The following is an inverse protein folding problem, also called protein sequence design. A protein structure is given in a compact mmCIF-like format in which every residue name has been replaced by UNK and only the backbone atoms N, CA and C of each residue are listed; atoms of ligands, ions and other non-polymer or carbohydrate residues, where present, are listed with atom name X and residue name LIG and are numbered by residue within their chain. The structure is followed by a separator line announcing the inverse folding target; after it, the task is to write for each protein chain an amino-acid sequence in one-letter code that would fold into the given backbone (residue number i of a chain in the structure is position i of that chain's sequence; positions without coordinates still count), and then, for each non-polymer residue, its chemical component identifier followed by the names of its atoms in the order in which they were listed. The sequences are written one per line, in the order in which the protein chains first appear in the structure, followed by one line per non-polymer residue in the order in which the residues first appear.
data_IF_191989997819
#
_entry.id   IF_191989997819
#
_cell.length_a   1.000
_cell.length_b   1.000
_cell.length_c   1.000
_cell.angle_alpha   90.00
_cell.angle_beta   90.00
_cell.angle_gamma   90.00
#
_symmetry.space_group_name_H-M   'P 1'
#
loop_
_entity.id
_entity.type
_entity.pdbx_description
1 polymer ?
#
# COMPACT_ATOMS: atom_id res chain seq x y z
N UNK A 1 -9.63 9.74 -6.08
CA UNK A 1 -8.66 9.18 -5.53
C UNK A 1 -8.39 8.36 -4.52
N UNK A 2 -7.48 7.46 -4.60
CA UNK A 2 -7.39 6.72 -3.65
C UNK A 2 -6.11 6.32 -3.34
N UNK A 3 -5.33 5.18 -1.70
CA UNK A 3 -4.75 4.90 -1.75
C UNK A 3 -4.31 3.53 -2.49
N UNK A 4 -3.20 2.81 -3.27
CA UNK A 4 -3.35 1.54 -3.34
C UNK A 4 -3.31 0.72 -2.60
N UNK A 5 -3.10 0.52 -1.42
CA UNK A 5 -3.37 -0.22 -0.56
C UNK A 5 -3.16 -0.43 1.06
N UNK A 6 -3.41 -0.86 1.59
CA UNK A 6 -3.32 -0.46 3.24
C UNK A 6 -1.77 -1.15 3.69
N UNK A 7 -1.37 -0.82 4.68
CA UNK A 7 -0.50 -1.43 4.79
C UNK A 7 -0.01 -2.08 5.69
N UNK A 8 -1.09 -2.28 6.45
CA UNK A 8 -1.19 -3.70 7.79
C UNK A 8 -1.30 -4.61 6.94
N UNK A 9 -2.04 -5.19 6.30
CA UNK A 9 -2.46 -6.48 5.27
C UNK A 9 -1.91 -6.34 3.80
N UNK A 10 -1.20 -5.56 3.52
CA UNK A 10 -0.98 -5.02 1.88
C UNK A 10 -2.02 -5.58 1.43
N UNK A 11 -3.40 -5.25 1.62
CA UNK A 11 -4.59 -5.57 0.61
C UNK A 11 -5.18 -3.98 0.00
N UNK A 12 -4.98 -4.58 -1.30
CA UNK A 12 -5.61 -3.54 -2.18
C UNK A 12 -6.99 -3.49 -3.04
N UNK A 13 -7.96 -3.84 -2.17
CA UNK A 13 -9.17 -4.32 -2.50
C UNK A 13 -9.88 -3.49 -2.62
N UNK A 14 -10.09 -2.29 -1.73
CA UNK A 14 -11.06 -1.45 -1.62
C UNK A 14 -11.33 -0.29 -2.59
N UNK A 15 -10.37 0.37 -3.38
CA UNK A 15 -10.74 0.93 -4.74
C UNK A 15 -11.81 0.36 -5.55
N UNK A 16 -11.16 -0.63 -5.86
CA UNK A 16 -11.63 -2.32 -6.82
C UNK A 16 -13.13 -1.82 -6.15
N UNK A 17 -13.00 -2.66 -4.78
CA UNK A 17 -14.71 -2.82 -4.56
C UNK A 17 -15.59 -1.65 -4.58
N UNK A 18 -14.79 -0.49 -4.57
CA UNK A 18 -15.61 0.47 -4.28
C UNK A 18 -16.19 1.39 -5.44
N UNK A 19 -15.17 1.18 -6.30
CA UNK A 19 -15.34 1.53 -8.25
C UNK A 19 -16.85 0.53 -8.59
N UNK A 20 -17.06 -0.93 -8.41
CA UNK A 20 -17.55 -1.79 -8.86
C UNK A 20 -19.34 -1.84 -8.11
N UNK A 21 -19.05 -1.15 -6.69
CA UNK A 21 -20.35 -0.53 -6.47
C UNK A 21 -20.83 0.49 -6.94
N UNK A 22 -19.93 1.53 -6.88
CA UNK A 22 -20.68 2.66 -7.54
C UNK A 22 -20.84 2.63 -9.39
N UNK A 23 -20.15 1.69 -9.84
CA UNK A 23 -20.73 1.20 -11.48
C UNK A 23 -19.74 2.41 -12.48
N UNK A 24 -18.56 2.79 -11.49
CA UNK A 24 -17.29 3.34 -12.30
C UNK A 24 -16.07 2.96 -12.91
N UNK A 25 -15.57 3.53 -13.85
CA UNK A 25 -14.34 2.08 -13.88
C UNK A 25 -13.43 2.93 -13.05
N UNK A 26 -12.10 2.21 -13.25
CA UNK A 26 -11.13 1.95 -12.05
C UNK A 26 -10.04 1.75 -13.09
N UNK A 27 -9.32 2.63 -12.49
CA UNK A 27 -7.36 2.58 -12.80
C UNK A 27 -6.57 2.61 -11.98
N UNK A 28 -5.78 1.32 -11.29
CA UNK A 28 -5.13 0.78 -10.73
C UNK A 28 -3.23 1.24 -11.10
N UNK A 29 -2.75 1.47 -9.55
CA UNK A 29 -1.29 1.59 -9.45
C UNK A 29 -0.87 3.07 -10.41
N UNK A 30 -1.19 4.09 -10.69
CA UNK A 30 -1.45 5.14 -11.72
C UNK A 30 -0.16 5.72 -10.82
N UNK A 31 0.59 5.92 -11.65
CA UNK A 31 2.05 7.06 -11.48
C UNK A 31 2.07 8.44 -12.45
N UNK A 32 1.41 8.72 -13.34
CA UNK A 32 0.87 9.46 -13.97
C UNK A 32 -0.52 9.80 -14.38
N UNK A 33 -1.04 11.30 -13.82
CA UNK A 33 -2.67 11.45 -14.53
C UNK A 33 -2.75 12.41 -15.28
N UNK A 34 -3.23 13.02 -16.27
CA UNK A 34 -3.35 14.48 -16.72
C UNK A 34 -5.52 14.20 -17.04
N UNK A 35 -6.02 14.89 -16.64
CA UNK A 35 -7.23 15.03 -16.90
C UNK A 35 -7.86 16.72 -17.55
N UNK A 36 -8.58 16.11 -18.58
CA UNK A 36 -9.27 17.36 -19.38
C UNK A 36 -10.38 17.03 -19.72
N UNK A 37 -11.52 17.60 -20.25
CA UNK A 37 -12.44 17.77 -21.33
C UNK A 37 -13.08 16.46 -20.74
N UNK A 38 -13.43 15.87 -18.98
CA UNK A 38 -14.20 15.08 -18.86
C UNK A 38 -13.80 13.74 -19.20
N UNK A 39 -12.25 13.66 -19.33
CA UNK A 39 -11.40 12.57 -19.58
C UNK A 39 -10.32 12.28 -18.62
N UNK A 40 -9.90 11.42 -18.61
CA UNK A 40 -8.77 11.44 -17.52
C UNK A 40 -7.52 10.05 -18.97
N UNK A 41 -6.63 10.63 -18.89
CA UNK A 41 -5.27 10.07 -19.19
C UNK A 41 -4.65 9.18 -17.70
N UNK A 42 -4.24 8.16 -18.29
CA UNK A 42 -3.76 7.66 -16.42
C UNK A 42 -2.60 6.71 -17.04
N UNK A 43 -1.04 6.70 -16.70
CA UNK A 43 -0.19 5.74 -16.83
C UNK A 43 -0.15 5.05 -15.57
N UNK A 44 -0.32 3.48 -15.73
CA UNK A 44 -0.52 2.50 -14.77
C UNK A 44 0.78 1.49 -15.18
N UNK A 45 1.50 1.59 -13.55
CA UNK A 45 2.75 0.61 -13.72
C UNK A 45 2.61 -0.59 -13.21
N UNK A 46 2.58 -1.38 -14.81
CA UNK A 46 2.68 -2.89 -14.06
C UNK A 46 3.96 -3.28 -14.19
N UNK A 47 4.52 -4.95 -13.81
CA UNK A 47 5.52 -5.25 -13.69
C UNK A 47 5.52 -5.61 -15.11
N UNK A 48 6.97 -5.13 -15.46
CA UNK A 48 7.88 -5.30 -16.54
C UNK A 48 7.48 -3.94 -17.25
N UNK A 49 6.23 -3.49 -17.43
CA UNK A 49 5.75 -2.50 -18.12
C UNK A 49 4.67 -1.09 -17.60
N UNK A 50 4.35 -0.56 -18.48
CA UNK A 50 4.04 0.93 -18.47
C UNK A 50 2.46 0.44 -19.77
N UNK A 51 1.01 1.25 -18.50
CA UNK A 51 -0.25 0.60 -19.36
C UNK A 51 -0.50 2.05 -19.58
N UNK A 52 -0.62 2.65 -20.85
CA UNK A 52 -1.70 4.25 -20.82
C UNK A 52 -3.06 4.07 -21.20
N UNK A 53 -4.03 4.69 -20.27
CA UNK A 53 -5.35 4.38 -20.37
C UNK A 53 -6.24 5.51 -19.98
N UNK A 54 -6.64 5.79 -20.98
CA UNK A 54 -7.78 6.62 -21.38
C UNK A 54 -8.82 6.42 -20.68
N UNK A 55 -9.54 7.39 -19.78
CA UNK A 55 -10.82 6.66 -18.75
C UNK A 55 -12.01 8.04 -19.38
N UNK A 56 -13.34 8.01 -19.35
CA UNK A 56 -14.36 8.95 -18.72
C UNK A 56 -14.31 9.19 -17.73
N UNK A 57 -14.67 9.91 -17.08
CA UNK A 57 -14.51 10.89 -15.70
C UNK A 57 -15.86 10.83 -15.53
N UNK A 58 -16.85 10.18 -14.31
CA UNK A 58 -16.28 9.86 -13.27
C UNK A 58 -15.33 8.87 -13.19
N UNK A 59 -14.15 8.70 -12.43
CA UNK A 59 -13.36 7.35 -12.77
C UNK A 59 -12.70 7.02 -11.13
N UNK A 60 -12.32 6.01 -11.26
CA UNK A 60 -12.15 5.75 -9.53
C UNK A 60 -10.15 5.89 -10.09
N UNK A 61 -9.22 5.91 -9.44
CA UNK A 61 -7.68 6.12 -9.62
C UNK A 61 -7.08 5.38 -8.22
N UNK A 62 -6.53 4.87 -8.47
CA UNK A 62 -5.38 4.32 -7.10
C UNK A 62 -3.76 4.65 -7.46
N UNK A 63 -3.69 5.67 -6.38
CA UNK A 63 -2.63 6.73 -6.43
C UNK A 63 -0.93 5.70 -5.98
N UNK A 64 -0.22 5.75 -6.79
CA UNK A 64 1.18 5.06 -6.90
C UNK A 64 2.61 6.16 -6.28
N UNK A 65 3.44 5.00 -5.55
CA UNK A 65 4.37 6.30 -5.59
C UNK A 65 5.07 7.12 -6.82
N UNK A 66 5.38 8.19 -6.91
CA UNK A 66 5.50 8.62 -8.33
C UNK A 66 4.57 9.92 -9.14
N UNK A 67 3.47 9.42 -8.63
CA UNK A 67 2.43 10.12 -9.15
C UNK A 67 2.87 11.86 -8.84
N UNK A 68 3.37 12.26 -7.69
CA UNK A 68 3.74 13.39 -7.65
C UNK A 68 4.94 13.68 -6.52
N UNK A 69 5.97 14.92 -6.54
CA UNK A 69 6.76 14.96 -5.79
C UNK A 69 6.25 15.33 -4.44
N UNK A 70 6.79 14.71 -3.24
CA UNK A 70 6.38 15.10 -2.12
C UNK A 70 6.74 16.54 -1.98
N UNK A 71 6.14 17.64 -1.10
CA UNK A 71 6.34 18.95 -0.85
C UNK A 71 7.12 19.05 0.61
N UNK A 72 8.83 19.20 0.66
CA UNK A 72 9.27 19.24 1.62
C UNK A 72 8.38 20.64 3.15
N UNK A 73 7.80 20.69 4.06
CA UNK A 73 7.32 21.75 4.68
C UNK A 73 8.01 22.75 5.52
N UNK A 74 7.54 24.16 4.74
CA UNK A 74 8.34 24.86 5.51
C UNK A 74 8.14 24.58 6.96
N UNK A 75 9.11 25.34 8.23
CA UNK A 75 9.71 25.47 9.30
C UNK A 75 8.04 26.26 9.60
N UNK A 76 7.92 27.38 9.02
CA UNK A 76 6.51 28.29 9.79
C UNK A 76 5.00 27.04 9.59
N UNK A 77 5.01 26.28 8.67
CA UNK A 77 4.05 25.45 8.19
C UNK A 77 3.89 24.27 9.43
N UNK A 78 5.03 23.44 9.96
CA UNK A 78 5.30 22.67 11.03
C UNK A 78 4.59 23.49 12.30
N UNK A 79 5.06 25.02 12.58
CA UNK A 79 5.07 25.19 13.86
C UNK A 79 3.58 25.55 14.11
N UNK A 80 2.42 26.01 12.63
CA UNK A 80 1.21 25.82 12.52
C UNK A 80 0.43 24.93 12.61
N UNK A 81 0.76 23.44 11.86
CA UNK A 81 0.48 21.97 12.01
C UNK A 81 0.62 21.58 13.66
N UNK A 82 1.41 22.06 14.54
CA UNK A 82 1.59 22.04 16.05
C UNK A 82 0.74 22.46 16.92
N UNK A 83 -0.17 23.51 16.57
CA UNK A 83 -1.06 24.24 17.63
C UNK A 83 -2.49 23.82 16.73
N UNK A 84 -2.79 22.44 15.40
CA UNK A 84 -4.03 22.49 15.34
C UNK A 84 -3.84 21.26 16.36
N UNK A 85 -5.61 21.53 16.90
CA UNK A 85 -6.34 20.84 17.62
C UNK A 85 -6.49 19.54 16.96
N UNK A 86 -6.28 18.42 16.93
CA UNK A 86 -6.95 17.17 16.17
C UNK A 86 -7.75 16.70 16.86
N UNK A 87 -9.48 16.77 16.50
CA UNK A 87 -10.53 16.47 16.91
C UNK A 87 -10.78 14.92 17.31
N UNK A 88 -11.27 14.45 18.36
CA UNK A 88 -11.65 13.45 19.19
C UNK A 88 -12.56 13.22 19.01
N UNK A 89 -13.29 11.99 18.30
CA UNK A 89 -14.58 11.77 18.40
C UNK A 89 -14.67 10.50 19.24
N UNK A 90 -15.77 10.30 20.04
CA UNK A 90 -16.67 9.59 20.79
C UNK A 90 -17.38 8.57 19.88
N UNK A 91 -17.57 7.13 20.46
CA UNK A 91 -18.66 6.59 19.72
C UNK A 91 -19.51 7.09 20.05
N UNK A 92 -20.40 7.64 20.78
CA UNK A 92 -21.72 8.48 20.79
C UNK A 92 -21.53 9.34 19.81
N UNK A 93 -20.44 10.54 20.18
CA UNK A 93 -20.54 11.58 18.76
C UNK A 93 -20.30 10.90 17.42
N UNK A 94 -20.66 9.76 16.87
CA UNK A 94 -20.36 8.96 15.58
C UNK A 94 -21.87 8.21 15.90
N UNK A 95 -22.80 8.52 17.03
CA UNK A 95 -24.02 7.68 17.01
C UNK A 95 -24.08 6.52 16.89
N UNK A 96 -23.08 5.78 17.39
CA UNK A 96 -22.83 4.39 17.62
C UNK A 96 -23.12 4.17 19.36
N UNK A 97 -23.38 2.79 19.59
CA UNK A 97 -23.93 2.29 20.59
C UNK A 97 -22.16 1.39 20.95
N UNK A 98 -21.97 1.46 22.40
CA UNK A 98 -20.86 0.77 22.92
C UNK A 98 -21.00 -0.93 22.33
N UNK A 99 -21.65 -1.75 22.19
CA UNK A 99 -22.32 -2.94 21.97
C UNK A 99 -21.91 -3.37 19.93
N UNK A 100 -22.33 -1.71 18.95
CA UNK A 100 -22.28 -1.71 17.87
C UNK A 100 -20.41 -2.11 17.88
N UNK A 101 -20.09 -1.33 18.24
CA UNK A 101 -18.10 -1.22 18.10
C UNK A 101 -17.59 -2.32 19.67
N UNK A 102 -18.56 -3.37 20.08
CA UNK A 102 -17.89 -4.31 20.45
C UNK A 102 -17.49 -5.40 19.75
N UNK A 103 -15.94 -5.78 20.00
CA UNK A 103 -14.89 -6.63 19.58
C UNK A 103 -15.93 -7.86 19.31
N UNK A 104 -16.89 -8.74 20.55
CA UNK A 104 -17.89 -9.66 19.60
C UNK A 104 -18.96 -9.93 18.33
N UNK A 105 -18.82 -8.11 18.44
CA UNK A 105 -19.56 -7.86 17.46
C UNK A 105 -19.17 -7.40 15.61
N UNK A 106 -17.63 -8.07 16.06
CA UNK A 106 -16.33 -7.62 14.76
C UNK A 106 -16.71 -9.01 14.41
N UNK A 107 -16.60 -9.20 12.32
CA UNK A 107 -17.13 -9.85 12.05
C UNK A 107 -15.75 -10.69 11.44
N UNK A 108 -14.66 -10.86 11.95
CA UNK A 108 -13.24 -11.22 12.14
C UNK A 108 -13.01 -11.15 13.38
N UNK A 109 -12.42 -12.38 13.77
CA UNK A 109 -11.73 -13.17 15.21
C UNK A 109 -10.30 -13.13 15.16
N UNK A 110 -9.51 -12.73 15.49
CA UNK A 110 -8.03 -13.41 16.21
C UNK A 110 -8.02 -14.42 16.29
N UNK A 111 -7.83 -15.71 15.69
CA UNK A 111 -7.51 -17.12 16.26
C UNK A 111 -6.65 -17.04 17.05
N UNK A 112 -4.77 -16.48 16.67
CA UNK A 112 -3.80 -16.69 16.95
C UNK A 112 -2.93 -15.83 16.65
N UNK A 113 -1.79 -15.06 17.25
CA UNK A 113 -0.31 -14.40 16.75
C UNK A 113 0.16 -15.61 16.87
N UNK A 114 0.97 -15.79 15.70
CA UNK A 114 1.86 -16.09 15.56
C UNK A 114 3.12 -15.73 14.87
N UNK A 115 4.22 -15.35 16.18
CA UNK A 115 5.33 -14.79 15.63
C UNK A 115 6.69 -15.36 14.91
N UNK A 116 7.11 -14.32 14.06
CA UNK A 116 7.84 -14.76 12.95
C UNK A 116 9.11 -15.54 13.54
N UNK A 117 9.45 -16.29 12.89
CA UNK A 117 10.46 -17.28 13.25
C UNK A 117 11.93 -16.45 12.96
N UNK A 118 12.49 -16.81 14.05
CA UNK A 118 14.05 -16.17 14.47
C UNK A 118 14.79 -16.69 12.95
N UNK A 119 15.08 -15.64 12.38
CA UNK A 119 16.13 -15.72 11.40
C UNK A 119 17.42 -16.50 11.76
N UNK A 120 18.00 -17.42 11.22
CA UNK A 120 19.48 -18.13 11.90
C UNK A 120 20.17 -16.94 11.82
N UNK A 121 21.45 -16.89 12.15
CA UNK A 121 22.33 -16.16 12.44
C UNK A 121 22.79 -16.04 11.32
N UNK A 122 23.59 -14.86 10.69
CA UNK A 122 24.07 -14.37 9.63
C UNK A 122 25.56 -15.46 9.33
N UNK A 123 25.38 -15.77 8.19
CA UNK A 123 26.63 -16.88 7.95
C UNK A 123 27.58 -16.21 6.78
N UNK A 124 28.63 -15.80 7.40
CA UNK A 124 29.77 -15.52 5.67
C UNK A 124 30.07 -16.44 4.94
N UNK A 125 30.52 -16.32 4.29
CA UNK A 125 30.76 -17.04 3.03
C UNK A 125 32.05 -16.01 2.65
N UNK A 126 33.57 -17.19 3.29
CA UNK A 126 34.85 -16.95 3.13
C UNK A 126 35.44 -16.92 1.70
N UNK A 127 36.44 -16.60 1.53
CA UNK A 127 36.73 -16.22 0.00
C UNK A 127 36.75 -15.37 -1.11
N UNK A 128 37.57 -15.59 -2.30
CA UNK A 128 37.32 -13.88 -3.13
C UNK A 128 35.90 -13.93 -3.62
N UNK A 129 36.24 -13.07 -4.44
CA UNK A 129 34.40 -12.99 -4.76
C UNK A 129 34.20 -13.85 -5.52
N UNK A 130 34.86 -14.59 -6.37
CA UNK A 130 34.34 -15.43 -7.42
C UNK A 130 33.89 -16.61 -6.66
N UNK A 131 34.87 -16.98 -5.71
CA UNK A 131 34.63 -18.25 -5.16
C UNK A 131 33.27 -18.37 -4.15
N UNK A 132 33.17 -16.50 -3.61
CA UNK A 132 32.21 -17.26 -2.83
C UNK A 132 30.59 -16.97 -3.15
N UNK A 133 30.73 -15.92 -4.38
CA UNK A 133 29.70 -16.27 -5.60
C UNK A 133 28.72 -17.58 -5.71
N UNK A 134 30.47 -18.46 -6.18
CA UNK A 134 30.05 -20.05 -6.73
C UNK A 134 29.36 -20.45 -5.11
N UNK A 135 29.84 -20.38 -4.25
CA UNK A 135 29.21 -21.38 -3.23
C UNK A 135 28.07 -20.81 -2.77
N UNK A 136 27.82 -19.32 -2.66
CA UNK A 136 26.39 -18.65 -2.38
C UNK A 136 25.28 -19.25 -3.25
N UNK A 137 25.75 -19.46 -4.42
CA UNK A 137 24.32 -20.02 -5.81
C UNK A 137 24.41 -21.57 -5.44
N UNK A 138 25.26 -22.48 -5.22
CA UNK A 138 25.59 -23.97 -4.30
C UNK A 138 24.47 -24.23 -3.47
N UNK A 139 24.95 -22.81 -2.10
CA UNK A 139 23.92 -23.04 -0.92
C UNK A 139 22.18 -22.62 -1.34
N UNK A 140 22.04 -21.70 -2.08
CA UNK A 140 20.57 -21.30 -2.61
C UNK A 140 20.38 -22.69 -3.29
N UNK A 141 21.04 -23.19 -4.36
CA UNK A 141 20.36 -24.55 -5.24
C UNK A 141 20.52 -25.42 -4.73
N UNK A 142 21.31 -26.35 -3.84
CA UNK A 142 21.16 -27.61 -3.26
C UNK A 142 20.89 -27.84 -2.11
N UNK A 143 20.89 -26.57 -1.14
CA UNK A 143 20.65 -26.60 0.36
C UNK A 143 19.10 -25.97 0.67
N UNK A 144 19.20 -24.79 0.31
CA UNK A 144 17.91 -23.72 0.57
C UNK A 144 16.99 -23.68 -0.67
N UNK A 145 17.50 -24.37 -1.86
CA UNK A 145 16.10 -24.44 -3.05
C UNK A 145 14.68 -23.51 -2.88
N UNK A 146 15.89 -22.29 -3.06
CA UNK A 146 15.13 -21.08 -3.61
C UNK A 146 15.11 -20.81 -4.93
N UNK A 147 16.01 -21.08 -5.19
CA UNK A 147 16.23 -21.01 -7.41
C UNK A 147 16.64 -22.52 -7.60
#
# INVERSE_FOLDING_TARGET
LTGRQAIDADRGEVPQMVSQMLGLPHVGVVVKLDISDGKAEAVSSLEGAKEVVEVALPAVFTAQKGLNEPRVPLITGVMKAMKVQIPKLTIEDLGLTKDMAAPENSKTQIVRYLPPKKRPAVQLIPGEAREAAAEAVRILVDIERVI
#
